data_IF_825911725335
#
_entry.id   IF_825911725335
#
_cell.length_a   1.000
_cell.length_b   1.000
_cell.length_c   1.000
_cell.angle_alpha   90.00
_cell.angle_beta   90.00
_cell.angle_gamma   90.00
#
_symmetry.space_group_name_H-M   'P 1'
#
loop_
_entity.id
_entity.type
_entity.pdbx_description
1 polymer ?
#
# COMPACT_ATOMS: atom_id res chain seq x y z
N UNK A 1 -7.61 -21.24 7.62
CA UNK A 1 -7.79 -21.79 8.06
C UNK A 1 -8.83 -21.66 9.30
N UNK A 2 -7.53 -20.79 9.98
CA UNK A 2 -7.74 -20.08 11.40
C UNK A 2 -8.77 -18.73 11.13
N UNK A 3 -8.84 -18.15 10.04
CA UNK A 3 -9.85 -16.96 9.59
C UNK A 3 -11.10 -17.19 9.32
N UNK A 4 -11.50 -18.61 8.63
CA UNK A 4 -12.61 -19.44 8.00
C UNK A 4 -12.35 -18.20 6.39
N UNK A 5 -11.17 -18.12 6.13
CA UNK A 5 -11.07 -17.86 4.31
C UNK A 5 -10.93 -16.29 4.93
N UNK A 6 -10.47 -15.91 5.59
CA UNK A 6 -10.80 -13.90 5.74
C UNK A 6 -9.24 -13.89 5.94
N UNK A 7 -8.16 -14.21 5.11
CA UNK A 7 -7.07 -13.93 5.06
C UNK A 7 -6.23 -13.47 3.56
N UNK A 8 -5.52 -12.51 3.44
CA UNK A 8 -4.96 -12.12 2.84
C UNK A 8 -3.78 -11.80 2.43
N UNK A 9 -2.81 -11.43 1.54
CA UNK A 9 -1.04 -11.43 1.57
C UNK A 9 -1.24 -10.00 1.04
N UNK A 10 -0.01 -9.27 1.42
CA UNK A 10 0.36 -8.49 1.25
C UNK A 10 1.58 -8.53 0.46
N UNK A 11 2.31 -8.00 -0.68
CA UNK A 11 3.55 -8.70 -1.34
C UNK A 11 3.88 -7.42 -1.44
N UNK A 12 5.04 -7.12 -0.95
CA UNK A 12 5.98 -5.46 -1.22
C UNK A 12 7.23 -6.27 -1.84
N UNK A 13 8.13 -5.82 -2.73
CA UNK A 13 9.00 -6.11 -3.71
C UNK A 13 10.42 -5.17 -2.44
N UNK A 14 10.25 -4.67 -1.67
CA UNK A 14 11.40 -3.91 -0.90
C UNK A 14 11.58 -2.66 -1.20
N UNK A 15 11.83 -1.79 -0.05
CA UNK A 15 12.55 -0.35 -0.33
C UNK A 15 13.51 -0.17 0.15
N UNK A 16 13.45 -0.77 1.00
CA UNK A 16 15.49 -0.60 2.33
C UNK A 16 16.35 -1.07 1.99
N UNK A 17 17.18 -1.05 0.98
CA UNK A 17 18.10 -1.70 0.92
C UNK A 17 19.03 -1.83 1.73
N UNK A 18 18.91 -1.18 2.98
CA UNK A 18 19.86 -2.03 3.83
C UNK A 18 19.04 -2.99 5.05
N UNK A 19 18.31 -3.07 4.38
CA UNK A 19 17.51 -4.12 5.39
C UNK A 19 17.76 -5.61 4.33
N UNK A 20 17.81 -5.90 3.29
CA UNK A 20 19.02 -6.59 2.38
C UNK A 20 20.38 -7.33 3.13
N UNK A 21 20.81 -5.75 2.92
CA UNK A 21 22.52 -6.13 3.37
C UNK A 21 22.74 -6.53 4.87
N UNK A 22 22.10 -6.03 6.04
CA UNK A 22 21.19 -6.91 7.32
C UNK A 22 21.30 -8.07 7.34
N UNK A 23 20.19 -8.74 6.51
CA UNK A 23 19.85 -10.45 6.54
C UNK A 23 21.29 -10.98 5.36
N UNK A 24 21.79 -10.21 4.90
CA UNK A 24 23.28 -10.62 4.26
C UNK A 24 22.44 -11.40 2.64
N UNK A 25 21.50 -10.96 2.56
CA UNK A 25 20.82 -11.16 1.22
C UNK A 25 21.49 -10.35 -0.33
N UNK A 26 22.22 -10.39 -1.00
CA UNK A 26 22.43 -9.24 -2.19
C UNK A 26 21.12 -8.69 -2.60
N UNK A 27 20.88 -7.30 -2.63
CA UNK A 27 19.73 -6.33 -3.30
C UNK A 27 19.93 -6.80 -4.67
N UNK A 28 18.84 -7.01 -5.41
CA UNK A 28 18.44 -7.16 -6.50
C UNK A 28 18.33 -5.96 -7.20
N UNK A 29 18.54 -4.80 -8.36
CA UNK A 29 17.91 -3.72 -8.92
C UNK A 29 16.64 -3.96 -9.14
N UNK A 30 16.02 -2.24 -8.85
CA UNK A 30 14.46 -2.04 -8.68
C UNK A 30 13.46 -3.11 -9.36
N UNK A 31 13.41 -3.14 -10.63
CA UNK A 31 12.66 -3.68 -11.47
C UNK A 31 12.93 -5.35 -11.43
N UNK A 32 13.98 -6.18 -11.12
CA UNK A 32 14.15 -7.49 -10.83
C UNK A 32 13.56 -7.75 -9.42
N UNK A 33 13.39 -6.76 -8.51
CA UNK A 33 12.79 -6.95 -7.18
C UNK A 33 11.10 -7.40 -7.65
N UNK A 34 10.58 -6.56 -8.39
CA UNK A 34 9.45 -6.79 -9.07
C UNK A 34 9.36 -8.11 -9.71
N UNK A 35 10.11 -8.18 -10.76
CA UNK A 35 10.19 -9.77 -11.38
C UNK A 35 9.99 -10.82 -10.34
N UNK A 36 11.00 -10.98 -9.49
CA UNK A 36 10.98 -11.77 -8.44
C UNK A 36 9.77 -11.75 -7.74
N UNK A 37 9.53 -10.58 -7.24
CA UNK A 37 7.54 -10.74 -6.89
C UNK A 37 6.92 -10.92 -7.49
N UNK A 38 6.79 -11.05 -8.45
CA UNK A 38 5.48 -12.30 -9.34
C UNK A 38 5.95 -13.14 -9.74
N UNK A 39 6.78 -13.46 -10.21
CA UNK A 39 7.30 -15.52 -9.53
C UNK A 39 7.05 -15.85 -8.51
N UNK A 40 7.26 -15.39 -7.48
CA UNK A 40 6.60 -15.34 -6.18
C UNK A 40 5.20 -15.44 -5.89
N UNK A 41 4.45 -14.32 -6.71
CA UNK A 41 3.02 -14.60 -6.57
C UNK A 41 2.47 -15.96 -7.76
N UNK A 42 3.36 -16.41 -8.57
CA UNK A 42 2.80 -17.17 -9.28
C UNK A 42 2.93 -18.34 -8.15
N UNK A 43 4.17 -18.82 -7.73
CA UNK A 43 4.51 -19.58 -7.06
C UNK A 43 3.39 -20.49 -5.96
N UNK A 44 3.36 -18.97 -5.10
CA UNK A 44 2.03 -18.92 -3.98
C UNK A 44 0.56 -19.42 -4.41
N UNK A 45 0.35 -18.97 -5.55
CA UNK A 45 -1.15 -19.31 -6.47
C UNK A 45 -1.33 -20.71 -6.98
N UNK A 46 0.10 -21.03 -7.57
CA UNK A 46 0.26 -22.75 -8.10
C UNK A 46 0.27 -23.81 -6.81
N UNK A 47 0.72 -23.41 -5.80
CA UNK A 47 1.13 -24.06 -4.74
C UNK A 47 -0.39 -24.16 -3.79
N UNK A 48 -1.23 -23.15 -3.78
CA UNK A 48 -2.70 -23.31 -3.13
C UNK A 48 -3.59 -24.17 -3.76
N UNK A 49 -3.64 -24.08 -5.34
CA UNK A 49 -4.17 -24.56 -6.42
C UNK A 49 -3.91 -26.31 -6.84
N UNK A 50 -2.70 -26.53 -7.04
CA UNK A 50 -1.97 -27.59 -7.43
C UNK A 50 -1.00 -28.46 -6.39
N UNK A 51 -1.39 -29.77 -6.45
CA UNK A 51 -0.36 -30.77 -5.58
C UNK A 51 -0.73 -32.04 -6.52
N UNK A 52 0.74 -32.44 -6.82
CA UNK A 52 2.15 -31.60 -6.75
C UNK A 52 1.97 -30.58 -7.79
N UNK A 53 2.65 -29.44 -7.60
CA UNK A 53 3.02 -27.74 -8.03
C UNK A 53 4.91 -28.31 -8.80
N UNK A 54 4.70 -28.15 -9.93
CA UNK A 54 5.57 -27.65 -10.55
C UNK A 54 5.93 -25.78 -10.63
N UNK A 55 7.04 -25.41 -10.78
CA UNK A 55 7.68 -24.36 -11.44
C UNK A 55 8.92 -24.03 -11.61
N UNK A 56 9.19 -23.56 -12.87
CA UNK A 56 10.54 -23.45 -13.50
C UNK A 56 10.64 -22.02 -13.87
N UNK A 57 10.88 -20.80 -12.84
CA UNK A 57 11.09 -19.50 -13.54
C UNK A 57 12.73 -19.19 -13.37
N UNK A 58 13.16 -17.99 -13.36
CA UNK A 58 14.05 -17.30 -12.87
C UNK A 58 14.52 -17.15 -11.43
N UNK A 59 13.76 -16.64 -10.41
CA UNK A 59 14.34 -16.71 -9.28
C UNK A 59 13.90 -17.63 -8.56
N UNK A 60 12.52 -18.56 -9.03
CA UNK A 60 11.78 -19.62 -8.31
C UNK A 60 11.84 -21.14 -9.05
N UNK A 61 12.89 -22.24 -8.48
CA UNK A 61 11.96 -23.59 -9.11
C UNK A 61 11.75 -24.63 -8.15
N UNK A 62 10.72 -25.17 -8.33
CA UNK A 62 10.19 -25.45 -7.02
C UNK A 62 9.55 -27.37 -8.33
N UNK A 63 10.05 -28.45 -7.16
CA UNK A 63 9.83 -29.66 -8.25
C UNK A 63 8.42 -30.04 -7.06
N UNK A 64 7.49 -31.19 -7.84
CA UNK A 64 6.61 -31.69 -7.05
C UNK A 64 6.31 -30.86 -5.84
N UNK A 65 6.49 -29.69 -5.58
CA UNK A 65 5.91 -28.68 -4.55
C UNK A 65 4.45 -29.56 -3.42
N UNK A 66 4.61 -29.96 -2.65
CA UNK A 66 3.02 -30.20 -1.95
C UNK A 66 2.67 -29.31 -0.62
N UNK A 67 1.42 -28.81 -0.77
CA UNK A 67 1.19 -27.63 0.24
C UNK A 67 0.05 -28.25 0.89
N UNK A 68 0.04 -28.55 2.35
CA UNK A 68 -1.11 -28.78 2.83
C UNK A 68 -1.07 -28.50 4.74
N UNK A 69 -2.54 -28.03 4.80
CA UNK A 69 -3.44 -27.78 4.30
C UNK A 69 -3.36 -26.46 3.22
N UNK A 70 -3.98 -26.96 2.33
CA UNK A 70 -4.14 -26.18 1.27
C UNK A 70 -5.77 -24.97 1.59
N UNK A 71 -5.35 -24.26 1.18
CA UNK A 71 -6.55 -22.40 1.01
C UNK A 71 -7.98 -22.90 0.65
N UNK A 72 -9.28 -23.17 1.40
CA UNK A 72 -10.59 -23.51 0.85
C UNK A 72 -10.80 -22.68 -0.07
N UNK A 73 -10.15 -21.26 -0.09
CA UNK A 73 -10.91 -20.32 -0.79
C UNK A 73 -10.02 -19.31 -1.42
N UNK A 74 -9.64 -19.07 -2.65
CA UNK A 74 -9.08 -17.92 -3.24
C UNK A 74 -8.04 -16.98 -2.37
N UNK A 75 -7.55 -16.85 -1.73
CA UNK A 75 -6.41 -15.83 -1.79
C UNK A 75 -6.36 -14.82 -1.98
N UNK A 76 -6.75 -13.85 -1.36
CA UNK A 76 -6.67 -12.51 -2.24
C UNK A 76 -5.00 -11.73 -2.07
N UNK A 77 -4.82 -11.50 -3.29
CA UNK A 77 -3.33 -10.71 -3.19
C UNK A 77 -3.28 -9.15 -3.10
N UNK A 78 -2.58 -8.38 -2.43
CA UNK A 78 -2.46 -6.62 -2.01
C UNK A 78 -1.26 -6.81 -2.02
N UNK A 79 -0.85 -5.70 -3.68
CA UNK A 79 0.74 -5.42 -3.39
C UNK A 79 0.81 -3.59 -3.41
N UNK A 80 1.69 -3.13 -2.60
CA UNK A 80 2.36 -1.86 -2.30
C UNK A 80 3.59 -1.79 -3.03
N UNK A 81 3.26 0.05 -3.15
CA UNK A 81 4.37 0.73 -4.17
C UNK A 81 3.56 1.73 -5.36
N UNK A 82 4.84 2.26 -5.99
CA UNK A 82 3.66 3.30 -6.85
C UNK A 82 4.09 3.46 -8.24
N UNK A 83 5.85 2.83 -8.19
CA UNK A 83 6.71 2.90 -9.62
C UNK A 83 5.70 2.28 -10.60
N UNK A 84 6.52 2.48 -12.00
CA UNK A 84 5.88 1.84 -13.55
C UNK A 84 6.22 0.95 -12.71
N UNK A 85 7.33 -0.11 -12.19
CA UNK A 85 7.71 -1.64 -12.21
C UNK A 85 6.46 -1.79 -11.34
N UNK A 86 6.06 -1.25 -9.85
CA UNK A 86 4.86 -1.83 -9.27
C UNK A 86 3.86 -2.01 -9.82
N UNK A 87 3.11 -0.77 -10.75
CA UNK A 87 2.29 -0.57 -12.01
C UNK A 87 1.75 -1.55 -12.25
N UNK A 88 2.74 -2.41 -13.32
CA UNK A 88 2.75 -3.69 -14.52
C UNK A 88 2.53 -4.68 -13.44
N UNK A 89 3.48 -4.86 -12.64
CA UNK A 89 3.26 -5.88 -11.20
C UNK A 89 1.65 -6.08 -11.18
N UNK A 90 1.59 -4.79 -10.54
CA UNK A 90 -0.02 -5.10 -10.08
C UNK A 90 -1.39 -5.47 -11.28
N UNK A 91 -0.85 -4.45 -12.13
CA UNK A 91 -1.59 -5.19 -13.30
C UNK A 91 -1.83 -6.32 -13.63
N UNK A 92 -0.85 -7.61 -13.73
CA UNK A 92 -0.64 -8.61 -14.21
C UNK A 92 -0.58 -9.48 -13.56
N UNK A 93 -0.91 -9.19 -11.84
CA UNK A 93 -1.11 -10.43 -11.02
C UNK A 93 -1.66 -9.65 -9.86
N UNK A 94 -2.08 -8.70 -8.95
CA UNK A 94 -2.74 -8.90 -8.04
C UNK A 94 -4.31 -8.17 -7.87
N UNK A 95 -4.63 -8.51 -7.13
CA UNK A 95 -6.10 -8.63 -6.87
C UNK A 95 -6.48 -6.80 -6.22
N UNK A 96 -5.40 -6.23 -5.47
CA UNK A 96 -5.12 -5.36 -4.94
C UNK A 96 -4.07 -4.55 -5.01
N UNK A 97 -4.03 -3.06 -5.11
CA UNK A 97 -3.15 -2.40 -5.19
C UNK A 97 -3.30 -1.67 -3.72
N UNK A 98 -2.46 -1.60 -2.78
CA UNK A 98 -2.27 -0.99 -1.45
C UNK A 98 -1.68 0.42 -1.45
N UNK A 99 -2.10 1.56 -1.73
CA UNK A 99 -1.46 3.08 -2.03
C UNK A 99 -1.22 3.55 -0.54
N UNK A 100 0.02 3.82 -0.31
CA UNK A 100 0.18 5.24 0.23
C UNK A 100 -0.96 5.99 0.55
N UNK A 101 -0.44 7.10 1.34
CA UNK A 101 -1.53 7.93 1.58
C UNK A 101 -0.77 9.09 0.42
N UNK A 102 -1.52 10.29 0.39
CA UNK A 102 -1.58 11.12 -0.75
C UNK A 102 -2.41 12.08 -1.41
N UNK A 103 -2.02 13.19 -1.79
CA UNK A 103 -3.15 13.77 -2.49
C UNK A 103 -4.36 13.28 -3.26
N UNK A 104 -5.07 13.72 -3.69
CA UNK A 104 -6.16 13.25 -4.76
C UNK A 104 -5.92 13.10 -5.90
N UNK A 105 -5.27 14.30 -6.25
CA UNK A 105 -4.48 14.10 -7.84
C UNK A 105 -3.54 13.38 -8.30
N UNK A 106 -2.78 12.76 -6.77
CA UNK A 106 -1.55 11.77 -6.79
C UNK A 106 -1.87 10.58 -6.69
N UNK A 107 -3.41 10.28 -6.01
CA UNK A 107 -3.93 9.13 -5.93
C UNK A 107 -4.50 8.63 -7.17
N UNK A 108 -5.47 9.47 -8.08
CA UNK A 108 -6.18 9.16 -9.02
C UNK A 108 -5.27 9.04 -10.35
N UNK A 109 -4.01 10.06 -10.45
CA UNK A 109 -3.00 9.43 -11.69
C UNK A 109 -2.42 8.27 -11.35
N UNK A 110 -2.38 7.73 -10.13
CA UNK A 110 -1.95 6.52 -10.01
C UNK A 110 -3.08 5.00 -10.24
N UNK A 111 -3.95 5.52 -9.64
CA UNK A 111 -5.28 4.35 -10.30
C UNK A 111 -5.23 4.84 -11.79
N UNK A 112 -5.36 5.48 -12.67
CA UNK A 112 -5.73 5.93 -14.14
C UNK A 112 -4.37 5.22 -14.84
N UNK A 113 -2.91 5.00 -13.87
CA UNK A 113 -2.39 4.33 -14.85
C UNK A 113 -2.39 3.11 -14.69
N UNK A 114 -2.92 2.62 -13.51
CA UNK A 114 -3.21 1.23 -13.08
C UNK A 114 -3.95 0.57 -14.14
N UNK A 115 -5.29 1.15 -14.46
CA UNK A 115 -6.00 1.27 -15.10
C UNK A 115 -6.32 0.36 -16.84
N UNK A 116 -5.02 2.02 -17.31
CA UNK A 116 -4.38 1.80 -18.62
C UNK A 116 -3.72 0.26 -18.69
N UNK A 117 -2.70 0.17 -17.98
CA UNK A 117 -1.82 -1.07 -17.58
C UNK A 117 -2.91 -2.54 -17.75
N UNK A 118 -3.71 -2.77 -16.99
CA UNK A 118 -4.95 -3.60 -16.91
C UNK A 118 -5.74 -3.96 -18.41
N UNK A 119 -6.29 -2.89 -19.30
CA UNK A 119 -6.68 -2.73 -20.27
C UNK A 119 -5.50 -4.18 -21.30
N UNK A 120 -4.31 -4.54 -21.49
CA UNK A 120 -3.80 -5.41 -21.92
C UNK A 120 -3.78 -6.94 -21.14
N UNK A 121 -4.17 -7.08 -20.20
CA UNK A 121 -4.03 -8.41 -19.26
C UNK A 121 -5.65 -8.78 -19.36
N UNK A 122 -6.54 -7.49 -19.45
CA UNK A 122 -7.98 -7.76 -19.05
C UNK A 122 -8.23 -7.88 -17.92
N UNK A 123 -7.26 -8.37 -16.96
CA UNK A 123 -7.78 -8.03 -15.02
C UNK A 123 -8.10 -6.57 -14.18
N UNK A 124 -8.63 -6.89 -13.44
CA UNK A 124 -9.60 -5.62 -12.33
C UNK A 124 -8.22 -5.57 -11.14
N UNK A 125 -8.02 -4.59 -11.08
CA UNK A 125 -7.06 -4.23 -9.45
C UNK A 125 -8.12 -3.18 -9.41
N UNK A 126 -8.70 -3.49 -7.82
CA UNK A 126 -9.19 -3.01 -6.84
C UNK A 126 -7.91 -2.14 -5.89
N UNK A 127 -8.28 -1.10 -5.53
CA UNK A 127 -7.69 -0.13 -4.44
C UNK A 127 -7.79 0.09 -3.38
N UNK A 128 -7.28 0.04 -2.18
CA UNK A 128 -6.97 0.52 -0.92
C UNK A 128 -6.04 1.60 -0.23
N UNK A 129 -5.98 2.19 0.16
CA UNK A 129 -5.31 3.39 0.34
C UNK A 129 -5.55 3.42 1.89
N UNK A 130 -3.80 4.21 2.46
CA UNK A 130 -3.42 4.11 3.82
C UNK A 130 -4.14 5.63 3.94
N UNK A 131 -4.89 5.72 4.97
CA UNK A 131 -5.10 7.18 5.50
C UNK A 131 -4.35 7.04 7.07
N UNK A 132 -4.27 8.47 7.26
CA UNK A 132 -4.20 9.00 9.12
C UNK A 132 -4.97 9.83 9.50
N UNK A 133 -6.57 9.70 9.81
CA UNK A 133 -7.42 10.44 10.25
C UNK A 133 -6.68 11.61 11.76
N UNK A 134 -7.18 12.90 11.45
CA UNK A 134 -7.52 13.63 12.55
C UNK A 134 -8.81 14.38 12.75
N UNK A 135 -9.70 13.88 13.62
CA UNK A 135 -10.84 14.20 13.66
C UNK A 135 -11.19 15.04 15.11
N UNK A 136 -11.56 16.77 14.65
CA UNK A 136 -11.73 17.31 15.66
C UNK A 136 -12.92 18.36 15.73
N UNK A 137 -13.29 19.20 16.48
CA UNK A 137 -14.62 19.53 16.33
C UNK A 137 -14.45 21.14 15.34
N UNK A 138 -13.63 21.43 15.25
CA UNK A 138 -13.19 22.07 13.96
C UNK A 138 -12.36 21.97 13.00
N UNK A 139 -12.04 22.14 11.93
CA UNK A 139 -10.64 22.29 10.74
C UNK A 139 -9.37 22.94 11.65
N UNK A 140 -9.73 24.29 12.00
CA UNK A 140 -8.81 25.12 12.20
C UNK A 140 -7.70 24.23 14.00
N UNK A 141 -9.06 23.41 14.79
CA UNK A 141 -8.27 22.51 15.26
C UNK A 141 -7.48 20.88 15.64
N UNK A 142 -7.87 20.40 14.48
CA UNK A 142 -7.17 19.54 13.49
C UNK A 142 -6.31 19.55 12.61
N UNK A 143 -6.24 21.15 12.28
CA UNK A 143 -4.87 21.34 12.01
C UNK A 143 -3.95 21.97 12.68
N UNK A 144 -4.35 22.16 13.59
CA UNK A 144 -3.58 22.61 15.32
C UNK A 144 -2.73 21.69 15.56
N UNK A 145 -2.99 20.49 15.46
CA UNK A 145 -2.64 19.72 15.79
C UNK A 145 -1.33 18.40 14.90
N UNK A 146 -1.63 18.87 13.98
CA UNK A 146 -0.64 18.68 12.62
C UNK A 146 0.34 20.13 12.59
N UNK A 147 0.03 20.75 12.58
CA UNK A 147 1.22 21.57 13.00
C UNK A 147 2.22 21.48 13.93
N UNK A 148 1.43 21.30 14.96
CA UNK A 148 2.61 20.71 16.09
C UNK A 148 3.18 19.66 16.08
N UNK A 149 2.80 18.40 15.15
CA UNK A 149 3.47 17.32 14.96
C UNK A 149 4.61 17.46 13.93
N UNK A 150 4.49 18.86 12.94
CA UNK A 150 5.20 19.26 12.00
C UNK A 150 6.20 19.75 12.64
N UNK A 151 5.87 21.31 13.41
CA UNK A 151 6.92 21.49 14.41
C UNK A 151 8.14 20.56 15.56
N UNK A 152 7.50 19.94 15.99
CA UNK A 152 8.33 18.67 16.61
C UNK A 152 8.90 17.56 15.63
N UNK A 153 9.03 17.88 14.41
CA UNK A 153 10.30 16.76 13.79
C UNK A 153 11.68 17.24 13.65
N UNK A 154 12.34 16.41 14.25
CA UNK A 154 13.44 16.84 14.34
C UNK A 154 14.41 17.24 12.91
N UNK A 155 15.01 17.81 12.66
CA UNK A 155 15.47 18.33 11.50
C UNK A 155 16.66 17.44 11.06
N UNK A 156 17.44 16.65 12.07
CA UNK A 156 18.47 15.59 11.60
C UNK A 156 17.05 14.13 11.32
N UNK A 157 16.35 14.11 12.20
CA UNK A 157 15.20 13.01 11.64
C UNK A 157 14.57 12.98 10.16
N UNK A 158 14.05 14.22 9.63
CA UNK A 158 13.81 14.75 8.64
C UNK A 158 15.45 14.96 7.56
N UNK A 159 16.06 15.30 7.76
CA UNK A 159 17.31 15.05 6.96
C UNK A 159 17.82 13.63 6.19
N UNK A 160 18.03 12.76 7.61
CA UNK A 160 18.45 11.27 6.85
C UNK A 160 16.90 10.51 6.49
N UNK A 161 15.98 10.83 6.66
CA UNK A 161 14.16 10.25 5.81
C UNK A 161 14.97 10.48 4.63
N UNK A 162 14.81 11.66 4.27
CA UNK A 162 15.06 12.70 2.88
C UNK A 162 16.11 11.57 2.14
N UNK A 163 17.50 11.03 3.21
CA UNK A 163 18.45 10.84 2.48
C UNK A 163 18.12 8.99 1.95
N UNK A 164 17.47 8.61 2.99
CA UNK A 164 17.29 7.35 2.87
C UNK A 164 16.21 6.77 1.50
N UNK A 165 15.38 7.57 1.01
CA UNK A 165 14.31 7.49 0.55
C UNK A 165 14.97 8.13 -1.02
N UNK A 166 15.80 8.81 -0.98
CA UNK A 166 16.49 9.33 -2.03
C UNK A 166 16.29 9.03 -3.67
N UNK A 167 16.64 7.30 -3.52
CA UNK A 167 16.18 6.75 -4.22
C UNK A 167 14.56 5.82 -4.99
N UNK A 168 14.09 6.00 -4.10
CA UNK A 168 12.48 5.45 -3.53
C UNK A 168 12.05 6.19 -4.98
N UNK A 169 11.72 5.36 -6.07
CA UNK A 169 10.68 5.90 -7.13
C UNK A 169 9.08 5.39 -6.99
N UNK A 170 8.53 6.74 -6.89
CA UNK A 170 7.12 6.76 -6.51
C UNK A 170 6.61 6.93 -5.96
N UNK A 171 7.03 6.87 -4.63
CA UNK A 171 6.57 7.34 -2.71
C UNK A 171 7.62 7.93 -2.40
N UNK A 172 7.52 9.18 -1.54
CA UNK A 172 8.78 9.65 -0.53
C UNK A 172 9.02 10.92 -1.47
N UNK A 173 8.51 11.10 -3.19
CA UNK A 173 9.05 12.09 -3.97
C UNK A 173 8.66 13.17 -3.37
N UNK A 174 7.30 13.40 -2.26
CA UNK A 174 6.38 14.68 -2.12
C UNK A 174 7.58 15.41 -1.43
N UNK A 175 8.21 16.66 -1.57
CA UNK A 175 8.65 17.65 0.04
C UNK A 175 7.70 17.58 0.95
N UNK A 176 6.05 17.79 0.76
CA UNK A 176 5.68 17.82 1.09
C UNK A 176 5.85 17.35 3.25
N UNK A 177 5.54 18.49 4.14
CA UNK A 177 6.25 17.93 5.40
C UNK A 177 5.01 16.87 6.42
N UNK A 178 4.28 16.76 5.62
CA UNK A 178 2.87 15.80 6.27
C UNK A 178 3.37 14.70 5.73
N UNK A 179 4.70 14.61 4.67
CA UNK A 179 4.59 13.13 3.98
C UNK A 179 5.73 12.43 5.45
N UNK A 180 6.41 12.92 5.99
CA UNK A 180 7.39 12.61 7.00
C UNK A 180 6.79 12.52 8.58
N UNK A 181 5.77 12.80 8.61
CA UNK A 181 4.99 12.48 9.54
C UNK A 181 4.92 11.26 10.43
N UNK A 182 4.56 9.99 9.26
CA UNK A 182 4.53 8.72 8.91
C UNK A 182 5.21 7.90 7.87
N UNK A 183 5.21 6.47 8.28
CA UNK A 183 5.90 5.61 7.30
C UNK A 183 5.03 5.68 6.06
N UNK A 184 4.05 5.79 5.76
CA UNK A 184 3.35 5.57 4.59
C UNK A 184 2.49 6.69 4.48
N UNK A 185 2.79 8.00 4.38
CA UNK A 185 2.57 9.27 4.24
C UNK A 185 0.80 9.44 4.67
N UNK A 186 0.13 8.94 5.61
CA UNK A 186 -1.11 8.96 5.77
C UNK A 186 -1.92 9.80 5.63
N UNK A 187 -1.18 10.82 6.24
CA UNK A 187 -1.53 12.04 6.77
C UNK A 187 -1.54 13.53 5.27
N UNK A 188 -0.61 12.84 4.53
CA UNK A 188 -0.87 13.30 3.00
C UNK A 188 -2.53 12.93 2.44
N UNK A 189 -3.14 12.28 2.74
CA UNK A 189 -4.28 11.72 2.42
C UNK A 189 -5.14 13.09 2.75
N UNK A 190 -4.44 14.11 3.79
CA UNK A 190 -5.88 15.07 4.42
C UNK A 190 -7.46 14.71 5.02
N UNK A 191 -7.37 13.33 5.49
CA UNK A 191 -8.35 13.08 6.43
C UNK A 191 -8.24 13.90 7.62
N UNK A 192 -8.33 15.01 7.84
CA UNK A 192 -7.76 16.06 9.07
C UNK A 192 -8.89 17.67 8.96
N UNK A 193 -9.87 17.21 9.54
CA UNK A 193 -10.66 17.80 9.67
C UNK A 193 -11.78 17.75 10.95
N UNK A 194 -13.21 18.42 10.66
CA UNK A 194 -14.56 18.29 11.42
C UNK A 194 -14.77 16.74 10.63
N UNK A 195 -15.93 15.65 11.62
CA UNK A 195 -16.64 14.60 11.03
C UNK A 195 -17.07 14.80 9.39
N UNK A 196 -17.78 16.20 8.75
CA UNK A 196 -18.23 16.54 7.67
C UNK A 196 -16.94 16.53 6.90
N UNK A 197 -15.91 17.55 7.06
CA UNK A 197 -14.91 17.45 6.22
C UNK A 197 -14.11 15.95 6.16
N UNK A 198 -14.11 15.23 7.16
CA UNK A 198 -13.05 14.02 6.73
C UNK A 198 -14.38 13.00 6.11
N UNK A 199 -15.56 13.01 5.99
CA UNK A 199 -16.65 12.55 5.10
C UNK A 199 -16.89 12.81 3.57
N UNK A 200 -16.82 14.01 3.63
CA UNK A 200 -16.43 14.97 2.05
C UNK A 200 -15.08 14.56 1.18
N UNK A 201 -13.93 14.50 2.31
CA UNK A 201 -12.89 13.16 1.54
C UNK A 201 -12.55 12.09 1.55
N UNK A 202 -13.11 11.38 2.00
CA UNK A 202 -13.70 9.81 1.67
C UNK A 202 -14.22 9.91 0.71
N UNK A 203 -15.31 10.33 0.81
CA UNK A 203 -15.80 10.52 -0.89
C UNK A 203 -15.86 10.90 -1.98
N UNK A 204 -14.65 11.61 -2.22
CA UNK A 204 -13.68 11.92 -2.72
C UNK A 204 -12.78 10.85 -3.57
N UNK A 205 -11.89 10.29 -2.52
CA UNK A 205 -11.44 8.70 -2.75
C UNK A 205 -12.34 8.14 -3.18
N UNK A 206 -14.12 7.91 -2.72
CA UNK A 206 -14.50 6.72 -3.34
C UNK A 206 -14.77 7.19 -4.99
N UNK A 207 -14.87 8.65 -5.08
CA UNK A 207 -15.10 8.58 -6.83
C UNK A 207 -14.30 8.51 -7.87
N UNK A 208 -13.21 8.57 -6.93
CA UNK A 208 -12.10 8.36 -7.82
C UNK A 208 -11.51 6.61 -7.67
N UNK A 209 -11.69 6.17 -7.43
CA UNK A 209 -11.94 4.46 -7.34
C UNK A 209 -11.30 3.63 -6.18
N UNK A 210 -10.87 4.63 -5.09
CA UNK A 210 -10.65 3.98 -3.63
C UNK A 210 -11.36 2.94 -3.29
N UNK A 211 -11.45 1.52 -2.70
CA UNK A 211 -12.79 0.64 -2.53
C UNK A 211 -12.72 0.64 -0.86
N UNK A 212 -11.11 0.42 -0.60
CA UNK A 212 -11.13 0.68 1.00
C UNK A 212 -9.94 1.71 1.10
N UNK A 213 -10.42 1.87 2.75
CA UNK A 213 -9.19 2.59 3.63
C UNK A 213 -8.83 1.64 4.18
N UNK A 214 -7.80 2.09 4.86
CA UNK A 214 -6.97 1.40 5.77
C UNK A 214 -6.16 2.65 6.97
N UNK A 215 -6.32 2.20 8.01
CA UNK A 215 -5.98 3.57 8.97
C UNK A 215 -5.97 2.21 10.16
N UNK A 216 -4.68 3.38 11.02
CA UNK A 216 -4.40 2.73 12.72
C UNK A 216 -4.75 4.06 13.35
N UNK A 217 -5.65 4.15 13.99
CA UNK A 217 -6.00 5.45 15.10
C UNK A 217 -6.63 4.85 16.08
N UNK A 218 -6.39 5.74 16.95
CA UNK A 218 -6.67 6.05 18.52
C UNK A 218 -7.81 7.35 18.32
N UNK A 219 -7.98 7.91 17.28
CA UNK A 219 -8.91 9.33 17.44
C UNK A 219 -10.57 9.03 17.77
N UNK A 220 -10.87 9.43 19.05
CA UNK A 220 -11.90 9.05 19.48
C UNK A 220 -13.31 9.56 18.63
N UNK A 221 -13.10 10.45 18.22
CA UNK A 221 -14.03 11.49 17.76
C UNK A 221 -14.21 11.06 16.65
N UNK A 222 -13.34 10.31 15.46
CA UNK A 222 -13.30 9.84 14.33
C UNK A 222 -14.24 8.55 14.45
N UNK A 223 -13.56 7.71 15.43
CA UNK A 223 -14.27 6.16 15.33
C UNK A 223 -15.58 6.01 16.05
N UNK A 224 -16.20 7.19 16.24
CA UNK A 224 -17.64 8.01 17.32
C UNK A 224 -18.64 8.04 15.79
N UNK A 225 -17.69 8.92 15.12
CA UNK A 225 -18.73 10.02 14.49
C UNK A 225 -18.59 9.58 13.03
N UNK A 226 -17.38 9.20 12.14
CA UNK A 226 -16.73 9.10 11.01
C UNK A 226 -17.01 7.39 10.67
N UNK A 227 -16.52 6.56 11.68
CA UNK A 227 -16.21 5.52 11.09
C UNK A 227 -17.79 4.66 11.01
N UNK A 228 -18.93 4.88 11.64
CA UNK A 228 -19.80 4.15 11.42
C UNK A 228 -20.89 4.38 10.47
N UNK A 229 -19.87 5.27 9.89
CA UNK A 229 -21.15 6.23 8.19
C UNK A 229 -20.20 5.41 7.00
N UNK A 230 -18.99 5.10 7.33
CA UNK A 230 -18.25 4.55 5.80
C UNK A 230 -17.96 3.28 5.84
N UNK A 231 -19.35 2.86 6.62
CA UNK A 231 -19.44 0.90 6.39
C UNK A 231 -20.59 0.56 5.14
#
# INVERSE_FOLDING_TARGET
WLSGGRWAINVTSGWNLKEFDMYGIDALEHDQRYERSSEFIDVLRGAWTESPFNYHGEFYDCNELQLEPRPSTPIEVFQGGQSDASIQMAAAKSDWMFLNGGSLERIESVIQKVRRATKSTGRTVRFALYAAPICRDSDEEAWDVIQKRVDAIDPDFAKNRRRATSGAQGMWSSEEELSLLDSNEGYASRLIGTPETIMARIEAFQEIGVEMLHFDTSDELFLRDVLPEIQ
#
